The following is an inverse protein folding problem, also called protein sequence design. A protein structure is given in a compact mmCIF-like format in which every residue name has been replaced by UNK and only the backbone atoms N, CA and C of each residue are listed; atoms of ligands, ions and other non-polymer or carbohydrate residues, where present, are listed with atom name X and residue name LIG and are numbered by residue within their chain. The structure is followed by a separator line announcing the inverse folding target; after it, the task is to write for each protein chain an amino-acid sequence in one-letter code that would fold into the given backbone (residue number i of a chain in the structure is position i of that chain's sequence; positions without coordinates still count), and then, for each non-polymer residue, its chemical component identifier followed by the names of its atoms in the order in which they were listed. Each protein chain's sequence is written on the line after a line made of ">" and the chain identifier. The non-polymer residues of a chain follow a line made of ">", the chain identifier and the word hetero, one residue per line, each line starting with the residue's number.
data_IF_516425951609
#
_entry.id   IF_516425951609
#
_cell.length_a   1.000
_cell.length_b   1.000
_cell.length_c   1.000
_cell.angle_alpha   90.00
_cell.angle_beta   90.00
_cell.angle_gamma   90.00
#
_symmetry.space_group_name_H-M   'P 1'
#
loop_
_entity.id
_entity.type
_entity.pdbx_description
1 polymer ?
#
# COMPACT_ATOMS: atom_id res chain seq x y z
N UNK A 1 1.42 -13.60 -11.40
CA UNK A 1 0.29 -13.16 -11.32
C UNK A 1 0.35 -12.19 -10.19
N UNK A 2 -0.05 -10.79 -10.95
CA UNK A 2 0.02 -9.29 -10.42
C UNK A 2 -1.20 -8.74 -10.92
N UNK A 3 -1.79 -7.57 -9.83
CA UNK A 3 -2.35 -6.49 -10.43
C UNK A 3 -1.72 -5.06 -9.78
N UNK A 4 -2.16 -3.79 -10.68
CA UNK A 4 -1.71 -2.69 -10.20
C UNK A 4 -2.77 -2.08 -9.66
N UNK A 5 -2.04 -1.40 -8.64
CA UNK A 5 -3.26 -0.93 -7.68
C UNK A 5 -2.78 0.82 -8.09
N UNK A 6 -3.99 1.94 -8.01
CA UNK A 6 -3.48 3.18 -7.91
C UNK A 6 -3.31 3.34 -6.78
N UNK A 7 -2.37 4.15 -6.13
CA UNK A 7 -2.33 5.33 -4.93
C UNK A 7 -3.16 6.85 -4.91
N UNK A 8 -3.26 6.57 -3.37
CA UNK A 8 -4.51 7.73 -3.22
C UNK A 8 -3.23 8.63 -2.29
N UNK A 9 -2.30 9.17 -2.49
CA UNK A 9 -1.37 9.70 -1.80
C UNK A 9 -1.84 10.92 -1.30
N UNK A 10 -3.12 11.27 -1.94
CA UNK A 10 -3.68 13.13 -0.91
C UNK A 10 -4.40 12.47 0.30
N UNK A 11 -4.04 11.55 0.60
CA UNK A 11 -4.91 10.65 2.04
C UNK A 11 -3.55 10.06 2.87
N UNK A 12 -2.08 10.52 2.04
CA UNK A 12 -1.28 9.99 2.94
C UNK A 12 -0.16 11.22 3.64
N UNK A 13 0.37 10.90 5.01
CA UNK A 13 0.84 11.99 5.21
C UNK A 13 2.31 11.12 4.95
N UNK A 14 3.69 12.50 4.68
CA UNK A 14 4.48 11.90 4.55
C UNK A 14 5.13 11.01 3.47
N UNK A 15 4.50 10.93 2.20
CA UNK A 15 4.85 10.49 1.19
C UNK A 15 4.26 10.80 0.21
N UNK A 16 5.20 10.81 -0.89
CA UNK A 16 4.77 11.88 -1.78
C UNK A 16 4.80 10.77 -3.48
N UNK A 17 5.14 9.53 -3.56
CA UNK A 17 4.99 9.30 -4.49
C UNK A 17 5.03 7.65 -4.50
N UNK A 18 5.19 6.48 -5.01
CA UNK A 18 5.39 5.17 -5.27
C UNK A 18 6.48 4.60 -4.73
N UNK A 19 7.59 5.43 -4.87
CA UNK A 19 8.97 4.80 -4.79
C UNK A 19 8.95 5.01 -3.62
N UNK A 20 8.86 6.46 -2.93
CA UNK A 20 8.38 6.32 -1.43
C UNK A 20 8.10 5.25 -0.32
N UNK A 21 6.58 5.23 -0.73
CA UNK A 21 5.58 4.37 -0.57
C UNK A 21 6.45 3.14 -0.64
N UNK A 22 6.80 2.43 -1.33
CA UNK A 22 6.84 0.70 -1.96
C UNK A 22 8.59 0.98 -0.75
N UNK A 23 9.11 2.00 -0.63
CA UNK A 23 10.76 2.05 0.39
C UNK A 23 10.38 1.85 1.62
N UNK A 24 9.03 3.04 2.08
CA UNK A 24 8.94 2.90 3.54
C UNK A 24 8.18 1.30 3.54
N UNK A 25 7.28 1.32 3.13
CA UNK A 25 6.43 -0.14 3.50
C UNK A 25 7.57 -1.19 3.47
N UNK A 26 8.58 -1.39 2.42
CA UNK A 26 9.71 -2.36 2.90
C UNK A 26 10.31 -2.36 3.93
N UNK A 27 11.17 -0.96 4.44
CA UNK A 27 11.29 -1.02 5.61
C UNK A 27 10.78 -1.24 6.73
N UNK A 28 9.30 -0.52 7.20
CA UNK A 28 8.66 -0.74 8.56
C UNK A 28 8.00 -1.97 8.46
N UNK A 29 7.41 -2.70 7.21
CA UNK A 29 6.77 -4.29 7.67
C UNK A 29 7.09 -5.29 6.38
N UNK A 30 8.29 -5.22 6.10
CA UNK A 30 9.47 -6.31 5.57
C UNK A 30 8.21 -6.65 4.31
N UNK A 31 7.36 -5.64 3.78
CA UNK A 31 6.53 -6.19 2.23
C UNK A 31 7.56 -5.47 1.28
N UNK A 32 7.68 -6.44 0.03
CA UNK A 32 7.96 -5.60 -1.11
C UNK A 32 7.23 -5.53 -1.83
N UNK A 33 6.66 -4.53 -2.45
CA UNK A 33 5.91 -4.18 -3.64
C UNK A 33 6.87 -3.53 -4.70
N UNK A 34 6.35 -4.22 -6.53
CA UNK A 34 7.27 -2.78 -7.24
C UNK A 34 6.57 -1.79 -7.41
N UNK A 35 7.84 -1.04 -7.46
CA UNK A 35 7.01 0.05 -8.15
C UNK A 35 6.71 0.71 -9.44
N UNK A 36 5.43 1.43 -9.72
CA UNK A 36 5.30 1.39 -10.75
C UNK A 36 6.40 2.04 -11.54
N UNK A 37 6.81 2.74 -11.59
CA UNK A 37 7.84 3.76 -12.36
C UNK A 37 8.90 2.79 -13.05
N UNK A 38 9.10 1.62 -11.93
CA UNK A 38 9.78 1.07 -12.37
C UNK A 38 9.30 -0.06 -14.03
N UNK A 39 8.09 -0.06 -14.10
CA UNK A 39 7.42 -0.64 -15.43
C UNK A 39 6.33 0.62 -16.25
N UNK A 40 6.99 2.25 -15.94
CA UNK A 40 6.42 3.14 -16.55
C UNK A 40 5.14 3.39 -16.36
N UNK A 41 4.62 3.20 -14.81
CA UNK A 41 3.48 3.54 -14.61
C UNK A 41 3.13 4.01 -13.25
N UNK A 42 3.65 5.68 -13.44
CA UNK A 42 3.80 6.07 -11.74
C UNK A 42 2.51 6.33 -10.76
N UNK A 43 3.25 6.56 -9.68
CA UNK A 43 1.91 5.86 -8.73
C UNK A 43 1.21 4.84 -8.79
N UNK A 44 1.68 3.39 -9.06
CA UNK A 44 0.49 2.38 -9.78
C UNK A 44 1.77 1.31 -9.17
N UNK A 45 1.95 0.98 -8.14
CA UNK A 45 3.02 0.18 -7.52
C UNK A 45 2.20 -1.18 -8.20
N UNK A 46 2.94 -2.50 -8.47
CA UNK A 46 2.66 -3.79 -8.92
C UNK A 46 2.38 -4.70 -7.78
N UNK A 47 1.08 -5.57 -7.17
CA UNK A 47 1.05 -6.21 -6.19
C UNK A 47 1.34 -7.77 -7.25
N UNK A 48 2.24 -8.78 -6.48
CA UNK A 48 2.15 -9.87 -6.97
C UNK A 48 1.21 -11.05 -5.92
N UNK A 49 0.24 -11.70 -6.37
CA UNK A 49 -0.47 -13.08 -5.98
C UNK A 49 -0.19 -14.53 -5.78
N UNK A 50 0.86 -14.22 -6.26
CA UNK A 50 1.15 -16.11 -6.89
C UNK A 50 2.38 -16.36 -5.60
N UNK A 51 1.54 -16.36 -4.14
CA UNK A 51 2.42 -16.98 -3.38
C UNK A 51 0.90 -17.86 -2.46
N UNK A 52 1.35 -18.88 -1.63
CA UNK A 52 0.41 -19.08 -0.56
C UNK A 52 -0.66 -18.09 -0.44
N UNK A 53 -2.12 -18.54 -0.27
CA UNK A 53 -3.02 -17.21 0.52
C UNK A 53 -2.93 -17.27 2.27
N UNK A 54 -2.65 -17.65 2.80
CA UNK A 54 -1.38 -17.27 4.38
C UNK A 54 -0.88 -15.94 3.95
N UNK A 55 0.10 -16.35 3.29
CA UNK A 55 1.26 -15.34 3.34
C UNK A 55 1.14 -14.12 2.80
N UNK A 56 0.01 -14.20 1.83
CA UNK A 56 -0.83 -13.04 0.86
C UNK A 56 -1.46 -12.33 1.96
N UNK A 57 -2.87 -13.42 2.55
CA UNK A 57 -3.52 -12.33 3.63
C UNK A 57 -2.61 -11.45 4.90
N UNK A 58 -1.49 -12.30 5.06
CA UNK A 58 -0.44 -11.84 6.35
C UNK A 58 0.30 -10.52 6.01
N UNK A 59 0.58 -10.19 4.27
CA UNK A 59 1.02 -8.89 3.55
C UNK A 59 0.06 -8.07 3.18
N UNK A 60 -1.30 -8.40 3.12
CA UNK A 60 -2.09 -7.41 2.74
C UNK A 60 -2.33 -6.86 4.05
N UNK A 61 -2.13 -7.64 5.17
CA UNK A 61 -2.85 -7.44 6.88
C UNK A 61 -1.55 -6.25 6.71
N UNK A 62 -0.84 -6.22 6.74
CA UNK A 62 0.68 -5.59 7.05
C UNK A 62 0.45 -4.23 6.06
N UNK A 63 0.12 -4.06 4.71
CA UNK A 63 -0.11 -2.99 3.80
C UNK A 63 -0.69 -2.12 4.36
N UNK A 64 -2.14 -2.90 4.64
CA UNK A 64 -3.24 -1.84 5.59
C UNK A 64 -3.05 -1.13 6.55
N UNK A 65 -2.28 -1.96 7.53
CA UNK A 65 -1.92 -1.51 8.96
C UNK A 65 -0.88 -0.30 8.59
N UNK A 66 -0.02 -0.40 7.60
CA UNK A 66 0.93 0.95 6.96
C UNK A 66 -0.16 2.00 6.60
N UNK A 67 -0.63 1.54 5.49
CA UNK A 67 -1.20 2.30 5.21
C UNK A 67 -2.06 3.45 6.30
N UNK A 68 -2.98 2.91 7.09
CA UNK A 68 -3.22 3.02 8.30
C UNK A 68 -2.62 4.20 9.42
N UNK A 69 -1.63 3.91 9.07
CA UNK A 69 -0.26 4.79 10.45
C UNK A 69 0.37 5.88 9.40
N UNK A 70 -0.10 5.91 8.30
CA UNK A 70 0.66 6.63 7.38
C UNK A 70 -0.45 7.80 6.71
N UNK A 71 -1.54 7.53 7.14
CA UNK A 71 -2.84 8.67 6.77
C UNK A 71 -2.60 9.38 7.72
N UNK A 72 -3.39 10.87 6.25
CA UNK A 72 -3.18 12.30 7.17
C UNK A 72 -3.92 12.11 8.44
N UNK A 73 -4.05 12.58 9.61
CA UNK A 73 -4.69 12.79 10.53
C UNK A 73 -6.02 13.25 10.46
N UNK A 74 -6.56 14.20 9.71
CA UNK A 74 -7.52 14.60 9.29
C UNK A 74 -8.43 13.47 8.63
N UNK A 75 -8.00 12.89 8.10
CA UNK A 75 -8.70 11.95 6.98
C UNK A 75 -9.19 9.93 7.78
N UNK A 76 -8.47 9.93 9.14
CA UNK A 76 -8.55 8.66 10.10
C UNK A 76 -10.21 8.23 10.05
N UNK A 77 -10.89 9.27 10.64
CA UNK A 77 -12.20 9.06 10.82
C UNK A 77 -13.46 9.16 10.01
N UNK A 78 -12.54 8.96 8.52
CA UNK A 78 -13.38 8.95 7.09
C UNK A 78 -13.27 7.16 6.41
N UNK A 79 -12.29 6.60 6.67
CA UNK A 79 -12.09 5.60 5.92
C UNK A 79 -11.84 4.33 7.18
N UNK A 80 -11.43 4.26 8.37
CA UNK A 80 -12.00 3.20 9.22
C UNK A 80 -13.56 2.54 8.84
N UNK A 81 -14.06 3.42 8.19
CA UNK A 81 -15.59 2.92 8.00
C UNK A 81 -15.57 2.75 6.84
N UNK A 82 -14.97 2.93 5.84
CA UNK A 82 -14.56 1.89 4.32
C UNK A 82 -13.55 1.24 4.30
N UNK A 83 -12.75 0.57 5.34
CA UNK A 83 -12.16 -1.02 4.92
C UNK A 83 -12.83 -2.01 6.67
N UNK A 84 -13.91 -1.11 6.96
CA UNK A 84 -14.15 -2.03 7.69
C UNK A 84 -15.88 -2.83 7.02
N UNK A 85 -16.20 -1.99 6.02
CA UNK A 85 -17.25 -2.07 4.83
C UNK A 85 -16.78 -3.51 3.49
N UNK A 86 -15.48 -4.06 3.78
CA UNK A 86 -15.31 -4.66 2.83
C UNK A 86 -14.88 -6.00 3.95
#
# INVERSE_FOLDING_TARGET
>A
MFVMVKLNLSLLEDIDDDVEFCMKLSKEESVIVLTGVAVGMKNWPRVTFAIDPPSLEDGLGRIKAFYQRHMLRRNKDFISDQFNAC
#
